data_IF_568196711450
#
_entry.id   IF_568196711450
#
_cell.length_a   1.000
_cell.length_b   1.000
_cell.length_c   1.000
_cell.angle_alpha   90.00
_cell.angle_beta   90.00
_cell.angle_gamma   90.00
#
_symmetry.space_group_name_H-M   'P 1'
#
loop_
_entity.id
_entity.type
_entity.pdbx_description
1 polymer ?
#
# COMPACT_ATOMS: atom_id res chain seq x y z
N UNK A 1 -0.54 -2.68 5.92
CA UNK A 1 -0.12 -3.02 4.93
C UNK A 1 -0.22 -3.48 3.56
N UNK A 2 0.15 -3.49 2.72
CA UNK A 2 0.09 -3.20 1.23
C UNK A 2 -0.08 -3.92 0.04
N UNK A 3 -0.19 -4.67 -0.65
CA UNK A 3 -0.46 -5.83 -1.62
C UNK A 3 1.43 -6.15 -1.97
N UNK A 4 2.21 -5.25 -1.75
CA UNK A 4 3.86 -5.47 -2.31
C UNK A 4 4.28 -6.09 -1.04
N UNK A 5 3.83 -5.68 0.46
CA UNK A 5 4.59 -5.73 1.41
C UNK A 5 3.56 -7.54 1.27
N UNK A 6 2.86 -7.48 1.37
CA UNK A 6 1.84 -8.76 0.99
C UNK A 6 3.42 -9.52 0.56
N UNK A 7 3.68 -9.22 -0.64
CA UNK A 7 4.45 -10.28 -1.71
C UNK A 7 5.98 -9.73 -1.09
N UNK A 8 6.95 -9.53 -0.26
CA UNK A 8 7.54 -9.28 0.22
C UNK A 8 7.59 -10.46 1.64
N UNK A 9 6.36 -10.47 1.97
CA UNK A 9 6.57 -11.65 3.41
C UNK A 9 6.80 -12.57 3.02
N UNK A 10 5.87 -12.99 1.96
CA UNK A 10 5.28 -14.46 1.74
C UNK A 10 6.73 -14.80 1.21
N UNK A 11 7.38 -14.02 0.43
CA UNK A 11 9.36 -14.98 0.13
C UNK A 11 10.00 -14.87 1.33
N UNK A 12 9.57 -13.46 2.49
CA UNK A 12 10.59 -14.15 3.78
C UNK A 12 9.90 -14.68 4.21
N UNK A 13 8.59 -15.07 4.64
CA UNK A 13 8.30 -16.53 5.83
C UNK A 13 8.39 -18.11 5.64
N UNK A 14 8.09 -18.09 3.81
CA UNK A 14 7.90 -19.27 3.18
C UNK A 14 9.17 -19.70 2.31
N UNK A 15 9.26 -21.28 2.05
CA UNK A 15 10.66 -21.55 1.37
C UNK A 15 10.29 -20.96 0.37
N UNK A 16 11.58 -20.97 -0.64
CA UNK A 16 11.52 -20.57 -2.30
C UNK A 16 10.58 -21.07 -3.30
N UNK A 17 10.14 -22.33 -3.06
CA UNK A 17 9.32 -23.19 -4.33
C UNK A 17 7.61 -22.74 -3.62
N UNK A 18 7.89 -23.31 -2.32
CA UNK A 18 6.64 -22.79 -2.01
C UNK A 18 6.08 -21.53 -2.02
N UNK A 19 6.93 -20.55 -1.89
CA UNK A 19 6.36 -18.94 -1.90
C UNK A 19 6.47 -18.66 -3.65
N UNK A 20 7.13 -19.32 -4.44
CA UNK A 20 7.20 -19.07 -6.04
C UNK A 20 5.57 -19.68 -6.19
N UNK A 21 4.93 -20.93 -5.77
CA UNK A 21 3.95 -21.21 -5.74
C UNK A 21 2.25 -19.97 -5.22
N UNK A 22 2.86 -20.01 -4.47
CA UNK A 22 1.79 -19.04 -3.51
C UNK A 22 1.58 -17.70 -4.17
N UNK A 23 2.60 -17.10 -4.89
CA UNK A 23 2.88 -15.73 -5.09
C UNK A 23 2.31 -15.92 -6.84
N UNK A 24 2.36 -17.29 -7.60
CA UNK A 24 1.67 -17.81 -8.95
C UNK A 24 0.26 -17.31 -8.43
N UNK A 25 -0.33 -18.09 -7.28
CA UNK A 25 -1.82 -17.86 -6.86
C UNK A 25 -2.35 -16.50 -6.69
N UNK A 26 -1.26 -15.87 -6.03
CA UNK A 26 -1.78 -15.01 -5.48
C UNK A 26 -2.33 -13.58 -6.33
N UNK A 27 -1.25 -13.61 -6.96
CA UNK A 27 -1.25 -13.18 -8.58
C UNK A 27 -2.85 -13.61 -9.25
N UNK A 28 -3.07 -14.06 -9.10
CA UNK A 28 -4.46 -14.90 -10.00
C UNK A 28 -5.39 -14.33 -9.33
N UNK A 29 -5.47 -14.55 -8.01
CA UNK A 29 -6.36 -13.92 -7.48
C UNK A 29 -6.52 -12.40 -7.65
N UNK A 30 -5.48 -11.70 -7.58
CA UNK A 30 -5.31 -10.46 -7.77
C UNK A 30 -6.39 -9.88 -9.24
N UNK A 31 -5.65 -10.72 -10.42
CA UNK A 31 -6.10 -10.20 -11.49
C UNK A 31 -7.45 -10.85 -12.05
N UNK A 32 -8.17 -11.88 -11.53
CA UNK A 32 -9.41 -12.42 -11.91
C UNK A 32 -10.70 -12.33 -11.08
N UNK A 33 -9.88 -11.16 -10.04
CA UNK A 33 -11.24 -11.83 -8.85
C UNK A 33 -12.24 -9.98 -9.35
N UNK A 34 -13.44 -9.92 -9.38
CA UNK A 34 -14.66 -9.27 -9.60
C UNK A 34 -14.58 -7.82 -8.44
N UNK A 35 -13.92 -8.81 -7.49
CA UNK A 35 -14.69 -7.44 -6.15
C UNK A 35 -13.65 -8.03 -5.29
N UNK A 36 -13.57 -7.39 -3.47
CA UNK A 36 -12.67 -7.25 -2.42
C UNK A 36 -13.30 -8.50 -2.30
N UNK A 37 -14.51 -8.94 -1.96
CA UNK A 37 -15.15 -10.02 -1.24
C UNK A 37 -14.51 -11.55 -1.62
N UNK A 38 -15.07 -11.42 -3.19
CA UNK A 38 -14.16 -12.55 -3.86
C UNK A 38 -12.72 -13.15 -3.55
N UNK A 39 -12.03 -12.10 -4.08
CA UNK A 39 -10.66 -11.86 -3.52
C UNK A 39 -10.26 -12.25 -2.40
N UNK A 40 -10.77 -12.26 -1.44
CA UNK A 40 -10.66 -12.44 0.17
C UNK A 40 -10.70 -13.76 0.49
N UNK A 41 -11.88 -14.38 -0.02
CA UNK A 41 -12.23 -15.94 0.19
C UNK A 41 -11.44 -16.54 -0.65
N UNK A 42 -11.06 -16.66 -1.81
CA UNK A 42 -10.20 -17.29 -2.44
C UNK A 42 -8.58 -17.10 -1.73
N UNK A 43 -8.49 -15.76 -1.17
CA UNK A 43 -6.89 -15.92 -0.59
C UNK A 43 -7.09 -16.57 0.37
N UNK A 44 -8.22 -16.38 1.31
CA UNK A 44 -8.33 -17.39 2.84
C UNK A 44 -8.13 -18.84 2.39
N UNK A 45 -8.80 -19.11 1.22
CA UNK A 45 -8.83 -20.65 0.87
C UNK A 45 -7.45 -21.24 0.22
N UNK A 46 -6.70 -20.28 -0.12
CA UNK A 46 -5.39 -20.37 -0.97
C UNK A 46 -4.07 -20.21 0.69
N UNK A 47 -5.00 -19.85 1.54
CA UNK A 47 -3.94 -19.75 2.80
C UNK A 47 -4.34 -21.18 3.81
N UNK A 48 -5.43 -21.47 3.40
CA UNK A 48 -5.70 -22.66 3.93
C UNK A 48 -5.48 -24.15 3.22
N UNK A 49 -4.69 -23.66 2.25
CA UNK A 49 -3.80 -24.73 1.51
C UNK A 49 -2.50 -25.17 2.29
N UNK A 50 -1.93 -23.89 2.79
CA UNK A 50 -0.63 -24.16 3.55
C UNK A 50 -0.67 -23.88 5.22
N UNK A 51 -2.10 -24.30 5.47
CA UNK A 51 -1.65 -24.02 6.66
C UNK A 51 -1.26 -24.96 7.33
N UNK A 52 -1.30 -25.73 7.26
CA UNK A 52 -0.31 -27.00 8.09
C UNK A 52 1.08 -27.03 7.79
N UNK A 53 2.04 -26.35 7.03
CA UNK A 53 3.28 -26.22 6.55
C UNK A 53 3.16 -24.64 7.65
N UNK A 54 2.58 -24.04 7.86
CA UNK A 54 3.21 -22.11 8.05
C UNK A 54 1.92 -21.48 8.84
N UNK A 55 1.73 -22.85 9.82
CA UNK A 55 0.28 -22.04 10.47
C UNK A 55 -0.07 -20.86 11.51
N UNK A 56 1.21 -20.16 11.79
CA UNK A 56 0.87 -18.86 12.25
C UNK A 56 1.30 -17.96 11.31
N UNK A 57 1.71 -17.98 10.59
CA UNK A 57 1.65 -16.76 9.33
C UNK A 57 0.48 -17.21 8.16
N UNK A 58 0.15 -18.26 8.00
CA UNK A 58 -1.04 -18.24 7.34
C UNK A 58 -2.52 -17.66 8.06
N UNK A 59 -2.59 -17.65 9.32
CA UNK A 59 -3.59 -17.18 10.38
C UNK A 59 -3.36 -15.84 10.32
N UNK A 60 -2.14 -15.33 10.46
CA UNK A 60 -1.83 -13.71 10.51
C UNK A 60 -2.20 -13.16 8.98
N UNK A 61 -1.89 -13.49 7.80
CA UNK A 61 -2.21 -13.84 6.65
C UNK A 61 -4.05 -13.22 6.85
N UNK A 62 -4.78 -14.37 7.08
CA UNK A 62 -6.27 -14.25 6.99
C UNK A 62 -6.65 -13.22 7.92
N UNK A 63 -6.08 -13.08 8.69
CA UNK A 63 -6.54 -11.89 9.56
C UNK A 63 -7.00 -10.94 9.14
N UNK A 64 -5.54 -10.57 7.95
CA UNK A 64 -5.37 -9.54 7.43
C UNK A 64 -5.73 -9.10 5.92
N UNK A 65 -6.65 -10.51 5.60
CA UNK A 65 -6.98 -10.35 3.82
C UNK A 65 -7.44 -9.15 3.28
N UNK A 66 -8.18 -8.56 4.21
CA UNK A 66 -8.96 -7.70 3.44
C UNK A 66 -8.18 -6.31 3.48
N UNK A 67 -7.36 -6.27 4.42
CA UNK A 67 -5.81 -4.98 4.13
C UNK A 67 -5.86 -4.89 2.62
N UNK A 68 -5.20 -6.25 2.67
CA UNK A 68 -4.04 -6.28 1.52
C UNK A 68 -5.08 -5.84 0.05
N UNK A 69 -6.40 -6.62 -0.25
CA UNK A 69 -7.19 -6.44 -1.29
C UNK A 69 -7.86 -5.20 -1.15
N UNK A 70 -7.85 -4.10 -0.15
CA UNK A 70 -8.88 -3.03 0.28
C UNK A 70 -8.98 -1.91 -1.35
N UNK A 71 -7.35 -2.22 -2.03
CA UNK A 71 -7.08 -1.50 -3.07
C UNK A 71 -8.11 -2.20 -4.74
N UNK A 72 -9.02 -2.88 -4.35
CA UNK A 72 -10.09 -3.78 -5.33
C UNK A 72 -11.13 -2.48 -4.95
N UNK A 73 -11.29 -1.91 -4.15
CA UNK A 73 -12.42 -0.78 -4.29
C UNK A 73 -12.39 0.66 -5.17
N UNK A 74 -11.26 0.21 -5.72
CA UNK A 74 -10.89 1.44 -6.68
C UNK A 74 -10.91 1.34 -8.12
N UNK A 75 -11.35 2.21 -9.11
CA UNK A 75 -11.12 2.03 -10.74
C UNK A 75 -10.11 1.14 -10.73
N UNK A 76 -9.72 0.18 -11.70
CA UNK A 76 -8.65 -0.85 -11.99
C UNK A 76 -7.38 0.24 -12.47
N UNK A 77 -7.83 0.96 -13.38
CA UNK A 77 -6.42 1.72 -13.52
C UNK A 77 -5.75 2.56 -12.60
N UNK A 78 -6.22 2.78 -11.51
CA UNK A 78 -5.76 3.29 -10.81
C UNK A 78 -5.11 2.30 -9.72
N UNK A 79 -5.54 1.28 -9.62
CA UNK A 79 -5.04 0.43 -8.76
C UNK A 79 -3.63 0.35 -8.58
N UNK A 80 -2.65 0.23 -9.37
CA UNK A 80 -1.60 0.19 -9.12
C UNK A 80 -0.97 0.79 -8.70
N UNK A 81 -1.13 2.58 -8.72
CA UNK A 81 -0.94 3.89 -7.41
C UNK A 81 -1.22 3.78 -6.00
N UNK A 82 -2.15 2.32 -5.86
CA UNK A 82 -2.68 2.49 -4.43
C UNK A 82 -1.68 1.40 -3.89
N UNK A 83 -1.59 -0.13 -4.00
CA UNK A 83 -1.28 -1.01 -4.06
C UNK A 83 0.28 -0.96 -3.97
N UNK A 84 0.70 -0.20 -4.69
CA UNK A 84 2.16 0.13 -4.43
C UNK A 84 2.57 1.33 -3.34
N UNK A 85 3.54 1.13 -2.70
CA UNK A 85 4.18 1.65 -1.66
C UNK A 85 4.66 2.92 -1.72
N UNK A 86 5.36 2.64 -2.91
CA UNK A 86 6.57 3.37 -3.74
C UNK A 86 6.65 5.04 -3.33
N UNK A 87 5.62 5.91 -3.65
CA UNK A 87 5.62 7.17 -3.38
C UNK A 87 6.07 7.42 -1.95
N UNK A 88 5.06 6.54 -0.94
CA UNK A 88 5.30 6.71 0.51
C UNK A 88 6.76 6.54 1.39
N UNK A 89 7.38 5.10 0.36
CA UNK A 89 8.81 4.67 0.98
C UNK A 89 9.56 5.51 0.38
N UNK A 90 9.45 6.17 -1.13
CA UNK A 90 10.55 7.00 -1.49
C UNK A 90 10.41 8.44 -0.74
N UNK A 91 9.45 8.91 -0.56
CA UNK A 91 9.15 9.93 0.68
C UNK A 91 9.86 9.90 2.03
N UNK A 92 9.80 8.68 2.86
CA UNK A 92 10.04 8.23 4.01
C UNK A 92 11.93 8.34 3.79
N UNK A 93 12.27 7.44 2.56
CA UNK A 93 13.24 7.10 2.90
C UNK A 93 14.12 8.43 2.68
N UNK A 94 13.91 9.40 1.84
CA UNK A 94 14.38 10.68 2.00
C UNK A 94 14.32 11.19 3.33
N UNK A 95 13.30 11.12 4.02
CA UNK A 95 13.33 11.90 5.61
C UNK A 95 14.65 10.94 6.51
N UNK A 96 14.20 9.61 6.05
CA UNK A 96 15.63 8.48 7.14
C UNK A 96 17.01 9.10 6.28
N UNK A 97 17.62 9.50 5.39
CA UNK A 97 18.49 10.12 4.83
C UNK A 97 19.50 11.25 5.58
N UNK A 98 17.81 12.23 5.39
CA UNK A 98 18.10 13.94 6.11
C UNK A 98 18.84 13.46 7.63
N UNK A 99 17.52 12.38 8.70
CA UNK A 99 17.80 11.89 9.81
C UNK A 99 19.39 11.80 10.06
N UNK A 100 20.22 10.65 9.08
CA UNK A 100 20.86 10.17 9.16
C UNK A 100 22.14 11.10 8.65
N UNK A 101 22.00 11.91 8.41
CA UNK A 101 23.25 13.37 7.72
C UNK A 101 22.83 14.09 9.20
N UNK A 102 22.15 13.91 10.36
CA UNK A 102 22.24 14.84 11.29
C UNK A 102 22.39 14.37 12.27
N UNK A 103 23.21 13.10 11.74
CA UNK A 103 23.69 12.88 13.10
C UNK A 103 22.79 11.48 14.11
N UNK A 104 21.82 11.01 13.26
CA UNK A 104 20.85 9.96 13.31
C UNK A 104 19.54 9.89 13.94
N UNK A 105 19.52 11.38 14.57
CA UNK A 105 18.12 11.90 15.29
C UNK A 105 18.21 13.28 14.48
N UNK A 106 16.73 13.96 14.55
CA UNK A 106 16.40 15.67 14.47
C UNK A 106 16.53 16.18 16.05
N UNK A 107 17.16 17.50 16.00
CA UNK A 107 17.59 17.73 16.89
C UNK A 107 16.40 18.48 17.90
N UNK A 108 15.01 18.95 17.58
CA UNK A 108 13.64 19.44 17.63
C UNK A 108 12.73 18.87 16.61
N UNK A 109 11.70 19.31 17.33
CA UNK A 109 10.80 19.02 16.37
C UNK A 109 10.55 19.90 15.33
N UNK A 110 10.81 20.90 15.49
CA UNK A 110 10.77 22.21 14.37
C UNK A 110 11.96 21.97 13.27
N UNK A 111 12.88 21.76 13.53
CA UNK A 111 13.92 21.00 12.78
C UNK A 111 13.21 19.63 11.87
N UNK A 112 12.18 18.79 12.49
CA UNK A 112 11.66 18.14 12.37
C UNK A 112 10.97 18.52 10.74
N UNK A 113 9.90 19.36 11.39
CA UNK A 113 8.92 20.14 10.51
C UNK A 113 9.18 20.89 9.22
N UNK A 114 10.41 21.50 9.29
CA UNK A 114 11.07 22.95 8.30
C UNK A 114 11.54 21.65 7.31
N UNK A 115 12.28 20.76 7.55
CA UNK A 115 12.84 19.65 6.64
C UNK A 115 11.48 18.86 6.04
N UNK A 116 10.47 18.46 6.78
CA UNK A 116 9.25 18.03 5.82
C UNK A 116 8.73 19.04 4.76
N UNK A 117 8.52 20.36 5.61
CA UNK A 117 7.81 21.15 4.61
C UNK A 117 9.03 21.28 3.45
N UNK A 118 10.46 21.46 3.41
CA UNK A 118 11.23 21.67 2.70
C UNK A 118 11.46 20.61 1.40
N UNK A 119 10.97 19.14 1.98
CA UNK A 119 10.71 18.47 1.17
C UNK A 119 9.89 18.48 0.30
N UNK A 120 8.27 18.32 0.87
CA UNK A 120 7.43 18.69 0.38
C UNK A 120 7.43 19.63 -1.07
N UNK A 121 8.22 21.19 -0.48
CA UNK A 121 8.34 22.01 -1.23
C UNK A 121 9.00 21.70 -2.37
N UNK A 122 10.05 21.00 -2.30
CA UNK A 122 10.86 20.61 -3.30
C UNK A 122 10.43 19.41 -4.14
N UNK A 123 9.37 18.60 -3.80
CA UNK A 123 8.60 17.94 -4.46
C UNK A 123 7.51 18.20 -5.44
N UNK A 124 6.77 19.45 -4.83
CA UNK A 124 5.66 19.87 -5.34
C UNK A 124 6.81 20.92 -6.81
N UNK A 125 7.49 21.53 -6.49
CA UNK A 125 8.43 22.35 -7.81
C UNK A 125 9.22 21.72 -8.93
N UNK A 126 9.46 20.28 -8.84
CA UNK A 126 10.37 19.57 -9.06
C UNK A 126 8.99 17.91 -9.68
N UNK A 127 9.22 17.05 -9.28
CA UNK A 127 8.80 15.69 -9.43
C UNK A 127 6.98 15.62 -9.34
N UNK A 128 6.94 16.40 -8.54
CA UNK A 128 5.40 16.39 -8.07
C UNK A 128 4.69 17.84 -9.25
N UNK A 129 5.55 18.70 -9.90
CA UNK A 129 5.03 20.26 -10.36
C UNK A 129 3.72 19.19 -11.70
N UNK A 130 3.55 18.25 -12.36
CA UNK A 130 2.97 17.80 -12.93
C UNK A 130 2.37 16.30 -12.36
N UNK A 131 1.00 16.53 -12.59
CA UNK A 131 -0.39 15.22 -11.95
C UNK A 131 0.71 14.25 -12.58
N UNK A 132 0.04 13.44 -11.95
CA UNK A 132 0.12 12.02 -12.48
C UNK A 132 -0.93 11.85 -13.74
N UNK A 133 -1.01 11.70 -15.11
CA UNK A 133 -1.85 11.85 -15.40
C UNK A 133 -3.50 10.59 -16.00
N UNK A 134 -3.06 9.91 -15.25
CA UNK A 134 -4.16 8.53 -14.72
C UNK A 134 -4.54 9.11 -13.70
N UNK A 135 -4.15 9.69 -12.87
CA UNK A 135 -4.54 10.26 -11.22
C UNK A 135 -5.46 11.36 -11.42
N UNK A 136 -5.20 11.95 -12.37
CA UNK A 136 -5.82 13.51 -12.99
C UNK A 136 -7.06 13.18 -13.63
N UNK A 137 -7.01 12.31 -14.57
CA UNK A 137 -8.15 11.96 -15.11
C UNK A 137 -9.45 10.71 -14.29
N UNK A 138 -8.98 10.04 -13.37
CA UNK A 138 -9.47 9.57 -12.29
C UNK A 138 -10.17 10.56 -11.23
N UNK A 139 -9.87 12.09 -11.44
CA UNK A 139 -9.49 13.07 -9.85
C UNK A 139 -11.03 13.18 -9.23
N UNK A 140 -11.47 13.21 -10.23
CA UNK A 140 -13.73 13.54 -9.95
C UNK A 140 -14.06 11.87 -8.84
N UNK A 141 -13.28 10.72 -9.66
CA UNK A 141 -14.24 9.50 -8.99
C UNK A 141 -13.69 9.30 -7.93
N UNK A 142 -12.40 9.40 -7.36
CA UNK A 142 -11.57 9.53 -6.50
C UNK A 142 -11.85 10.37 -5.41
N UNK A 143 -12.26 11.44 -5.56
CA UNK A 143 -13.26 12.78 -4.75
C UNK A 143 -14.93 12.16 -4.50
N UNK A 144 -15.19 11.62 -5.18
CA UNK A 144 -16.47 10.88 -4.83
C UNK A 144 -16.60 9.74 -3.58
N UNK A 145 -15.35 8.89 -4.31
CA UNK A 145 -14.86 7.67 -2.93
C UNK A 145 -14.77 8.33 -2.15
N UNK A 146 -13.69 9.84 -1.73
CA UNK A 146 -13.00 10.02 -0.46
C UNK A 146 -14.41 10.94 0.29
N UNK A 147 -15.49 11.62 -0.27
CA UNK A 147 -16.49 12.24 0.29
C UNK A 147 -18.05 11.17 0.23
N UNK A 148 -18.04 10.23 0.44
CA UNK A 148 -18.43 8.82 0.31
C UNK A 148 -18.19 8.59 1.48
N UNK A 149 -17.38 8.26 1.75
CA UNK A 149 -16.56 7.74 2.93
C UNK A 149 -16.91 8.45 4.35
N UNK A 150 -15.70 9.74 3.64
CA UNK A 150 -15.72 11.13 5.03
C UNK A 150 -16.88 11.99 5.15
N UNK A 151 -17.96 11.81 4.34
CA UNK A 151 -18.91 13.30 4.42
C UNK A 151 -19.03 13.95 5.81
N UNK A 152 -19.66 13.29 6.65
CA UNK A 152 -20.08 13.58 8.25
C UNK A 152 -18.64 14.19 8.96
N UNK A 153 -17.16 13.80 8.34
CA UNK A 153 -16.24 14.31 8.94
C UNK A 153 -15.39 15.89 8.37
N UNK A 154 -15.70 15.88 6.84
CA UNK A 154 -15.68 16.71 6.70
C UNK A 154 -16.21 18.06 6.22
N UNK A 155 -17.42 18.26 7.41
CA UNK A 155 -18.67 19.44 7.32
C UNK A 155 -18.25 19.65 9.01
N UNK A 156 -17.22 19.13 9.66
CA UNK A 156 -17.50 19.74 11.05
C UNK A 156 -15.69 20.31 11.38
N UNK A 157 -15.31 20.69 10.39
CA UNK A 157 -13.79 21.46 10.14
C UNK A 157 -14.03 22.60 9.59
#
# INVERSE_FOLDING_TARGET
MCFVHLKRNIRRNMGKEASKEFLKKLHQIKQFSAGLEEAVERFKALCDRYQRSYPYFMKELKEKAEKYFNFLRYPENIRRHIYTTNAVENFNRRIEEIRLRLGGYFQSVEILEMNLFLQRERLLQGRWKKPVPILKANAYELRQIFNRKFYGQTQNS
#
